data_IF_610743736884
#
_entry.id   IF_610743736884
#
_cell.length_a   1.000
_cell.length_b   1.000
_cell.length_c   1.000
_cell.angle_alpha   90.00
_cell.angle_beta   90.00
_cell.angle_gamma   90.00
#
_symmetry.space_group_name_H-M   'P 1'
#
loop_
_entity.id
_entity.type
_entity.pdbx_description
1 polymer ?
#
# COMPACT_ATOMS: atom_id res chain seq x y z
N UNK A 1 4.44 -50.47 -8.10
CA UNK A 1 4.72 -49.46 -7.19
C UNK A 1 4.81 -47.94 -7.75
N UNK A 2 3.76 -47.30 -7.80
CA UNK A 2 3.79 -46.48 -9.36
C UNK A 2 3.89 -45.07 -8.42
N UNK A 3 5.07 -44.48 -8.66
CA UNK A 3 5.73 -43.56 -8.41
C UNK A 3 4.96 -41.82 -8.42
N UNK A 4 3.22 -42.05 -9.15
CA UNK A 4 3.01 -40.96 -9.12
C UNK A 4 2.16 -40.48 -7.88
N UNK A 5 1.95 -42.13 -6.65
CA UNK A 5 1.07 -41.44 -5.49
C UNK A 5 1.38 -40.62 -4.08
N UNK A 6 3.19 -40.54 -4.55
CA UNK A 6 3.30 -39.33 -3.67
C UNK A 6 3.08 -38.01 -4.09
N UNK A 7 2.38 -37.33 -5.09
CA UNK A 7 2.01 -35.76 -5.45
C UNK A 7 0.90 -35.88 -5.17
N UNK A 8 0.06 -36.03 -4.30
CA UNK A 8 -0.84 -36.10 -3.34
C UNK A 8 -1.42 -35.90 -1.95
N UNK A 9 -0.22 -35.31 -1.62
CA UNK A 9 -0.76 -35.01 -0.13
C UNK A 9 -1.57 -33.84 -0.18
N UNK A 10 -2.77 -33.97 0.03
CA UNK A 10 -3.50 -32.87 0.45
C UNK A 10 -3.57 -32.02 1.48
N UNK A 11 -2.92 -30.52 1.26
CA UNK A 11 -2.46 -29.59 1.92
C UNK A 11 -3.63 -28.89 3.28
N UNK A 12 -3.04 -29.53 4.35
CA UNK A 12 -4.14 -28.75 5.31
C UNK A 12 -4.63 -27.32 4.98
N UNK A 13 -5.85 -27.16 5.82
CA UNK A 13 -6.45 -26.05 5.47
C UNK A 13 -5.45 -24.77 5.97
N UNK A 14 -4.43 -25.19 7.42
CA UNK A 14 -3.40 -24.43 7.86
C UNK A 14 -2.46 -24.41 6.85
N UNK A 15 -1.57 -25.27 6.08
CA UNK A 15 -1.13 -25.12 5.19
C UNK A 15 -1.58 -24.29 4.01
N UNK A 16 -2.87 -24.37 3.46
CA UNK A 16 -3.30 -23.70 2.46
C UNK A 16 -3.01 -22.46 2.62
N UNK A 17 -3.25 -21.90 4.17
CA UNK A 17 -3.72 -20.34 4.68
C UNK A 17 -2.09 -20.13 4.85
N UNK A 18 -1.36 -20.93 5.10
CA UNK A 18 0.38 -20.65 5.34
C UNK A 18 0.65 -19.89 3.86
N UNK A 19 0.72 -20.98 3.19
CA UNK A 19 1.08 -20.58 1.44
C UNK A 19 0.30 -19.18 1.34
N UNK A 20 -1.09 -18.96 1.26
CA UNK A 20 -1.74 -17.79 0.67
C UNK A 20 -1.11 -16.51 1.41
N UNK A 21 -0.75 -16.76 2.90
CA UNK A 21 -0.58 -15.23 3.35
C UNK A 21 1.05 -15.23 2.75
N UNK A 22 1.74 -16.20 2.71
CA UNK A 22 3.15 -15.78 2.22
C UNK A 22 3.27 -14.96 1.03
N UNK A 23 1.84 -15.65 0.25
CA UNK A 23 1.97 -14.94 -1.52
C UNK A 23 1.27 -13.56 -1.25
N UNK A 24 0.43 -13.09 -0.34
CA UNK A 24 -0.15 -12.28 -0.03
C UNK A 24 0.72 -11.04 -0.13
N UNK A 25 1.46 -10.99 1.56
CA UNK A 25 2.69 -10.25 1.80
C UNK A 25 3.83 -10.31 1.20
N UNK A 26 4.79 -11.53 0.64
CA UNK A 26 5.60 -11.11 -0.50
C UNK A 26 5.23 -10.29 -2.15
N UNK A 27 4.18 -11.23 -2.47
CA UNK A 27 3.73 -10.38 -3.86
C UNK A 27 3.98 -8.92 -3.76
N UNK A 28 3.19 -8.35 -2.80
CA UNK A 28 2.76 -6.85 -3.17
C UNK A 28 3.75 -6.07 -3.96
N UNK A 29 4.93 -6.08 -3.28
CA UNK A 29 6.43 -5.45 -3.30
C UNK A 29 6.63 -5.91 -4.84
N UNK A 30 7.03 -7.56 -4.81
CA UNK A 30 7.61 -7.50 -5.69
C UNK A 30 7.24 -8.30 -7.07
N UNK A 31 6.11 -8.65 -7.22
CA UNK A 31 4.49 -9.62 -8.06
C UNK A 31 4.03 -8.21 -8.28
N UNK A 32 3.42 -7.28 -7.61
CA UNK A 32 2.88 -6.19 -8.07
C UNK A 32 0.88 -6.91 -7.84
N UNK A 33 0.58 -6.95 -9.02
CA UNK A 33 -1.03 -7.29 -9.33
C UNK A 33 -1.03 -8.79 -8.50
N UNK A 34 -0.62 -9.63 -8.39
CA UNK A 34 -0.33 -11.23 -8.15
C UNK A 34 -1.10 -11.11 -7.11
N UNK A 35 -0.51 -10.05 -6.28
CA UNK A 35 -1.22 -9.89 -4.89
C UNK A 35 -3.05 -10.31 -4.88
N UNK A 36 -3.49 -9.29 -5.68
CA UNK A 36 -4.53 -8.94 -6.07
C UNK A 36 -5.62 -10.22 -6.58
N UNK A 37 -4.84 -10.92 -7.71
CA UNK A 37 -5.06 -12.24 -8.16
C UNK A 37 -5.32 -13.51 -7.11
N UNK A 38 -3.87 -13.60 -5.90
CA UNK A 38 -4.38 -14.43 -5.06
C UNK A 38 -5.40 -14.00 -4.08
N UNK A 39 -5.54 -12.84 -3.64
CA UNK A 39 -6.05 -12.77 -2.73
C UNK A 39 -7.64 -12.83 -3.54
N UNK A 40 -8.16 -12.66 -4.65
CA UNK A 40 -9.83 -12.88 -4.63
C UNK A 40 -9.63 -13.88 -5.28
N UNK A 41 -8.69 -14.85 -5.69
CA UNK A 41 -8.68 -16.61 -5.94
C UNK A 41 -9.16 -17.19 -4.49
N UNK A 42 -8.54 -16.78 -3.22
CA UNK A 42 -8.49 -16.83 -1.71
C UNK A 42 -9.98 -16.52 -1.33
N UNK A 43 -10.58 -15.56 -1.76
CA UNK A 43 -11.62 -15.32 -1.27
C UNK A 43 -12.68 -15.97 -2.09
N UNK A 44 -12.90 -15.99 -3.63
CA UNK A 44 -13.30 -17.06 -4.40
C UNK A 44 -14.27 -18.25 -3.40
N UNK A 45 -12.50 -19.03 -3.34
CA UNK A 45 -11.90 -20.64 -2.99
C UNK A 45 -13.09 -20.93 -1.80
N UNK A 46 -12.99 -19.42 -0.69
CA UNK A 46 -13.57 -19.34 0.48
C UNK A 46 -14.51 -19.31 0.66
N UNK A 47 -15.48 -18.73 -0.51
CA UNK A 47 -16.36 -18.49 -0.53
C UNK A 47 -17.38 -19.67 -0.94
N UNK A 48 -16.98 -20.59 -1.52
CA UNK A 48 -17.15 -22.11 -2.39
C UNK A 48 -17.17 -22.97 -0.85
N UNK A 49 -15.89 -22.87 -0.02
CA UNK A 49 -15.82 -23.82 1.52
C UNK A 49 -17.20 -23.12 2.07
N UNK A 50 -17.44 -22.10 2.13
CA UNK A 50 -18.67 -21.30 3.43
C UNK A 50 -20.24 -22.14 2.33
N UNK A 51 -20.13 -22.31 0.95
CA UNK A 51 -21.34 -22.62 0.43
C UNK A 51 -21.76 -24.35 0.72
N UNK A 52 -20.07 -25.02 0.80
CA UNK A 52 -19.89 -26.42 0.85
C UNK A 52 -20.26 -26.62 2.38
N UNK A 53 -20.69 -25.88 3.15
CA UNK A 53 -21.08 -25.61 4.53
C UNK A 53 -19.13 -26.35 5.49
N UNK A 54 -18.11 -26.69 4.58
CA UNK A 54 -16.98 -27.17 4.99
C UNK A 54 -16.21 -26.35 5.99
N UNK A 55 -16.84 -24.83 5.81
CA UNK A 55 -16.13 -23.68 6.51
C UNK A 55 -17.19 -23.26 7.46
N UNK A 56 -16.91 -22.80 8.60
CA UNK A 56 -17.81 -21.24 9.03
C UNK A 56 -17.16 -20.36 9.40
N UNK A 57 -18.13 -19.08 8.77
CA UNK A 57 -17.62 -17.68 8.75
C UNK A 57 -17.44 -16.98 10.08
N UNK A 58 -16.22 -16.62 10.45
CA UNK A 58 -15.60 -16.05 11.82
C UNK A 58 -16.33 -14.80 11.68
N UNK A 59 -17.20 -14.64 12.80
CA UNK A 59 -17.32 -13.17 13.03
C UNK A 59 -16.83 -12.28 14.39
N UNK A 60 -16.05 -11.53 14.11
CA UNK A 60 -15.41 -10.78 15.45
C UNK A 60 -15.18 -9.89 15.16
N UNK A 61 -15.33 -8.54 16.47
CA UNK A 61 -16.07 -7.05 16.14
C UNK A 61 -15.16 -6.24 15.16
N UNK A 62 -13.25 -7.32 15.25
CA UNK A 62 -12.66 -6.47 14.67
C UNK A 62 -12.83 -6.46 12.99
N UNK A 63 -13.44 -7.59 12.98
CA UNK A 63 -13.35 -7.99 11.43
C UNK A 63 -14.82 -7.38 10.86
N UNK A 64 -16.08 -7.53 11.76
CA UNK A 64 -17.31 -6.54 11.44
C UNK A 64 -16.88 -4.70 11.12
N UNK A 65 -15.87 -4.55 12.28
CA UNK A 65 -15.68 -2.66 12.11
C UNK A 65 -14.87 -2.72 10.74
N UNK A 66 -14.09 -3.33 10.40
CA UNK A 66 -13.34 -3.05 9.06
C UNK A 66 -14.35 -3.46 7.94
N UNK A 67 -14.88 -4.36 7.84
CA UNK A 67 -15.77 -4.41 6.81
C UNK A 67 -17.10 -3.87 6.73
N UNK A 68 -17.60 -2.72 7.52
CA UNK A 68 -18.08 -2.39 7.80
C UNK A 68 -18.17 -0.74 6.97
N UNK A 69 -16.73 -0.33 7.64
CA UNK A 69 -16.12 0.54 6.90
C UNK A 69 -15.92 0.37 5.59
N UNK A 70 -15.09 -0.82 4.80
CA UNK A 70 -14.78 -1.13 3.62
C UNK A 70 -16.30 -1.02 2.69
N UNK A 71 -17.63 -1.79 3.29
CA UNK A 71 -18.59 -1.31 2.66
C UNK A 71 -19.20 -0.45 2.40
N UNK A 72 -19.14 0.58 3.21
CA UNK A 72 -19.56 1.93 2.92
C UNK A 72 -18.54 2.46 2.24
N UNK A 73 -17.37 2.55 2.07
CA UNK A 73 -16.52 2.82 1.18
C UNK A 73 -17.55 2.82 -0.26
N UNK A 74 -17.28 1.46 -0.45
CA UNK A 74 -17.94 0.97 -1.54
C UNK A 74 -19.07 1.14 -1.98
N UNK A 75 -20.18 1.14 -1.06
CA UNK A 75 -21.76 1.85 -1.05
C UNK A 75 -21.62 3.25 -1.33
N UNK A 76 -20.59 4.28 -0.65
CA UNK A 76 -20.61 5.33 -1.53
C UNK A 76 -19.97 5.67 -2.70
N UNK A 77 -19.47 4.91 -3.36
CA UNK A 77 -18.82 4.91 -4.79
C UNK A 77 -19.88 5.11 -5.26
N UNK A 78 -20.95 3.56 -5.24
CA UNK A 78 -21.78 3.39 -5.89
C UNK A 78 -22.77 4.27 -5.97
N UNK A 79 -23.22 4.79 -4.74
CA UNK A 79 -24.05 5.80 -4.32
C UNK A 79 -23.90 7.39 -5.25
N UNK A 80 -22.91 7.81 -5.45
CA UNK A 80 -22.44 8.56 -5.77
C UNK A 80 -21.95 8.30 -7.52
N UNK A 81 -22.20 7.64 -8.13
CA UNK A 81 -22.16 7.38 -9.79
C UNK A 81 -23.88 7.09 -10.04
N UNK A 82 -25.04 6.96 -9.43
CA UNK A 82 -26.47 6.25 -9.18
C UNK A 82 -26.95 7.69 -9.21
N UNK A 83 -26.60 8.76 -7.83
CA UNK A 83 -26.98 10.24 -8.09
C UNK A 83 -26.54 10.94 -9.44
N UNK A 84 -25.50 10.36 -9.91
CA UNK A 84 -25.03 11.29 -10.92
C UNK A 84 -25.31 10.67 -12.02
N UNK A 85 -26.05 9.48 -12.19
CA UNK A 85 -26.55 8.62 -13.51
C UNK A 85 -25.22 8.36 -14.57
N UNK A 86 -24.34 8.17 -13.79
CA UNK A 86 -23.06 7.55 -14.58
C UNK A 86 -22.77 6.08 -14.30
N UNK A 87 -23.82 5.28 -13.96
CA UNK A 87 -23.59 3.85 -13.46
C UNK A 87 -23.26 3.08 -14.45
N UNK A 88 -23.78 3.19 -15.32
CA UNK A 88 -22.69 2.42 -17.19
C UNK A 88 -21.25 2.59 -17.29
N UNK A 89 -21.25 4.30 -17.07
CA UNK A 89 -19.89 4.99 -17.41
C UNK A 89 -18.29 4.02 -16.08
N UNK A 90 -19.21 4.41 -14.87
CA UNK A 90 -18.33 4.27 -13.64
C UNK A 90 -18.08 2.38 -13.74
N UNK A 91 -19.13 1.16 -14.64
CA UNK A 91 -18.98 -0.16 -14.36
C UNK A 91 -17.38 -0.69 -14.22
N UNK A 92 -16.76 -0.46 -14.90
CA UNK A 92 -15.33 -0.60 -14.99
C UNK A 92 -14.68 -0.01 -14.07
N UNK A 93 -14.90 0.76 -13.53
CA UNK A 93 -14.26 1.64 -12.00
C UNK A 93 -14.77 0.51 -10.75
N UNK A 94 -15.67 -0.22 -10.92
CA UNK A 94 -16.32 -0.83 -9.23
C UNK A 94 -15.81 -1.81 -9.56
N UNK A 95 -14.91 -2.83 -10.86
CA UNK A 95 -14.13 -4.56 -10.67
C UNK A 95 -13.28 -4.38 -9.89
N UNK A 96 -12.47 -2.73 -9.53
CA UNK A 96 -11.38 -3.36 -8.58
C UNK A 96 -12.08 -3.46 -6.81
N UNK A 97 -13.22 -3.04 -6.95
CA UNK A 97 -14.03 -3.19 -5.47
C UNK A 97 -14.15 -4.49 -4.73
N UNK A 98 -14.54 -5.29 -6.29
CA UNK A 98 -14.39 -6.80 -5.40
C UNK A 98 -13.41 -7.08 -4.75
N UNK A 99 -12.35 -6.74 -5.25
CA UNK A 99 -11.22 -7.31 -4.21
C UNK A 99 -11.39 -6.58 -2.86
N UNK A 100 -12.59 -5.75 -2.49
CA UNK A 100 -12.56 -5.18 -1.21
C UNK A 100 -13.90 -5.75 -0.66
N UNK A 101 -14.82 -6.01 -1.34
CA UNK A 101 -16.20 -6.95 -0.90
C UNK A 101 -15.65 -8.49 -0.61
N UNK A 102 -14.44 -9.45 -1.07
CA UNK A 102 -14.10 -10.33 -0.43
C UNK A 102 -13.17 -10.37 0.38
N UNK A 103 -13.40 -9.09 1.09
CA UNK A 103 -12.41 -9.11 2.38
C UNK A 103 -13.22 -9.96 3.44
N UNK A 104 -14.03 -9.86 4.02
CA UNK A 104 -14.91 -11.14 5.35
C UNK A 104 -14.82 -12.33 5.08
N UNK A 105 -14.92 -12.49 3.88
CA UNK A 105 -14.34 -14.15 3.33
C UNK A 105 -13.24 -14.38 3.36
N UNK A 106 -12.22 -13.40 2.73
CA UNK A 106 -10.96 -14.01 2.83
C UNK A 106 -10.48 -13.78 4.52
N UNK A 107 -10.80 -12.88 5.22
CA UNK A 107 -10.70 -12.93 6.61
C UNK A 107 -10.85 -14.16 7.50
N UNK A 108 -11.95 -14.81 7.12
CA UNK A 108 -12.18 -16.22 7.74
C UNK A 108 -11.40 -16.86 7.15
N UNK A 109 -10.96 -17.03 6.15
CA UNK A 109 -9.34 -18.06 6.17
C UNK A 109 -8.21 -17.81 7.07
N UNK A 110 -8.05 -16.63 7.07
CA UNK A 110 -7.03 -16.06 7.80
C UNK A 110 -7.11 -16.24 9.68
N UNK A 111 -8.37 -16.61 10.17
CA UNK A 111 -8.86 -17.22 11.59
C UNK A 111 -8.78 -18.33 11.94
N UNK A 112 -8.67 -18.86 10.88
CA UNK A 112 -8.43 -20.65 11.18
C UNK A 112 -6.73 -20.52 11.43
N UNK A 113 -6.35 -19.98 11.47
CA UNK A 113 -4.49 -20.11 11.98
C UNK A 113 -4.38 -19.05 13.06
N UNK A 114 -3.66 -19.96 14.16
CA UNK A 114 -3.23 -18.95 15.21
C UNK A 114 -2.62 -17.81 14.81
N UNK A 115 -3.62 -16.32 15.51
CA UNK A 115 -2.98 -15.64 15.22
C UNK A 115 -0.89 -15.03 15.21
N UNK A 116 -0.78 -16.03 16.49
CA UNK A 116 0.88 -15.58 16.14
C UNK A 116 1.33 -15.97 15.09
N UNK A 117 1.15 -17.09 14.52
CA UNK A 117 1.81 -17.90 13.80
C UNK A 117 1.38 -16.88 12.56
N UNK A 118 0.19 -16.41 12.23
CA UNK A 118 -0.20 -16.01 10.76
C UNK A 118 0.42 -14.39 10.95
N UNK A 119 0.47 -13.65 12.49
CA UNK A 119 1.48 -12.50 12.48
C UNK A 119 3.04 -13.01 12.19
N UNK A 120 3.37 -13.86 12.61
CA UNK A 120 4.72 -14.17 12.11
C UNK A 120 5.27 -14.58 10.83
N UNK A 121 4.29 -15.24 9.93
CA UNK A 121 4.41 -15.68 8.46
C UNK A 121 3.93 -13.87 7.76
N UNK A 122 3.73 -12.95 8.14
CA UNK A 122 2.87 -11.92 8.01
C UNK A 122 4.59 -11.13 7.75
N UNK A 123 5.09 -10.96 9.26
CA UNK A 123 6.53 -10.24 8.99
C UNK A 123 7.49 -10.83 8.58
N UNK A 124 7.63 -12.32 8.25
CA UNK A 124 8.85 -13.03 7.67
C UNK A 124 8.32 -13.05 5.83
N UNK A 125 7.61 -13.17 5.63
CA UNK A 125 6.64 -12.81 4.28
C UNK A 125 7.36 -11.24 3.87
N UNK A 126 7.12 -10.48 4.35
CA UNK A 126 7.50 -8.78 4.73
C UNK A 126 9.31 -8.54 4.66
N UNK A 127 9.39 -9.70 5.30
CA UNK A 127 11.16 -9.29 5.37
C UNK A 127 11.59 -9.36 3.74
N UNK A 128 10.93 -11.22 3.59
CA UNK A 128 11.66 -11.54 2.27
C UNK A 128 11.40 -10.44 0.89
N UNK A 129 9.41 -9.75 1.34
CA UNK A 129 9.61 -9.18 -0.05
C UNK A 129 10.40 -7.66 0.05
N UNK A 130 10.57 -6.79 1.01
CA UNK A 130 12.06 -6.23 1.15
C UNK A 130 13.31 -6.12 0.35
N UNK A 131 13.71 -7.43 0.37
CA UNK A 131 15.11 -7.76 0.09
C UNK A 131 14.77 -8.17 -1.38
N UNK A 132 13.33 -8.72 -1.91
CA UNK A 132 13.14 -8.85 -3.50
C UNK A 132 12.37 -7.80 -4.00
N UNK A 133 12.00 -6.37 -3.10
CA UNK A 133 11.84 -5.23 -3.95
C UNK A 133 13.40 -4.33 -3.89
N UNK A 134 14.21 -4.56 -3.27
CA UNK A 134 15.61 -4.12 -3.46
C UNK A 134 16.12 -4.84 -4.41
N UNK A 135 16.12 -6.30 -4.74
CA UNK A 135 16.94 -7.21 -5.86
C UNK A 135 16.35 -6.26 -7.12
N UNK A 136 15.15 -6.19 -6.77
CA UNK A 136 14.55 -5.78 -8.53
C UNK A 136 15.04 -4.04 -8.71
N UNK A 137 14.65 -3.34 -7.36
CA UNK A 137 14.82 -1.82 -7.94
C UNK A 137 16.46 -1.88 -8.32
N UNK A 138 17.74 -2.63 -7.68
CA UNK A 138 18.53 -2.75 -8.38
C UNK A 138 18.39 -2.70 -9.68
N UNK A 139 17.89 -3.74 -10.13
CA UNK A 139 18.12 -4.52 -11.58
C UNK A 139 17.04 -3.12 -12.69
N UNK A 140 15.90 -2.90 -12.16
CA UNK A 140 15.22 -1.75 -12.71
C UNK A 140 15.76 -0.69 -13.13
N UNK A 141 16.97 -0.08 -11.51
CA UNK A 141 17.55 1.11 -11.90
C UNK A 141 18.91 1.22 -12.87
N UNK A 142 19.34 0.08 -12.23
CA UNK A 142 21.10 0.17 -12.92
C UNK A 142 20.80 -0.45 -14.16
N UNK A 143 19.92 -1.57 -14.05
CA UNK A 143 20.20 -2.05 -15.60
C UNK A 143 19.06 -1.46 -17.24
N UNK A 144 17.72 -1.23 -16.49
CA UNK A 144 16.97 -0.90 -17.01
C UNK A 144 16.84 0.64 -17.27
N UNK A 145 17.46 1.92 -16.57
CA UNK A 145 17.72 2.84 -16.49
C UNK A 145 16.55 3.71 -15.87
N UNK A 146 15.27 2.81 -15.63
CA UNK A 146 13.83 3.47 -15.52
C UNK A 146 14.13 3.31 -13.11
N UNK A 147 13.03 4.31 -12.95
CA UNK A 147 13.05 4.36 -11.67
C UNK A 147 12.23 3.02 -11.22
N UNK A 148 12.60 2.48 -9.67
CA UNK A 148 12.03 1.18 -9.44
C UNK A 148 10.63 1.10 -9.37
N UNK A 149 9.67 0.39 -10.05
CA UNK A 149 8.07 0.17 -10.46
C UNK A 149 7.80 -1.08 -9.90
N UNK A 150 9.24 -2.25 -9.58
CA UNK A 150 8.86 -3.30 -9.04
C UNK A 150 8.08 -3.96 -9.90
N UNK A 151 7.23 -5.05 -9.41
CA UNK A 151 6.21 -5.63 -10.40
C UNK A 151 4.59 -5.36 -10.41
N UNK A 152 4.74 -4.06 -9.50
CA UNK A 152 3.45 -3.44 -9.70
C UNK A 152 3.47 -2.24 -10.94
N UNK A 153 4.35 -1.80 -11.64
CA UNK A 153 4.63 -0.68 -12.74
C UNK A 153 4.35 0.29 -12.49
N UNK A 154 4.26 0.69 -11.14
CA UNK A 154 3.82 1.91 -10.99
C UNK A 154 4.71 1.97 -9.64
N UNK A 155 5.76 3.48 -9.70
CA UNK A 155 6.67 3.12 -8.58
C UNK A 155 5.61 3.91 -7.51
N UNK A 156 4.92 4.75 -7.49
CA UNK A 156 4.24 4.78 -6.10
C UNK A 156 3.52 3.89 -5.22
N UNK A 157 2.60 3.01 -6.45
CA UNK A 157 2.52 2.46 -5.37
C UNK A 157 3.61 0.86 -5.25
N UNK A 158 4.70 0.77 -6.17
CA UNK A 158 5.53 -0.28 -5.23
C UNK A 158 6.48 0.68 -4.13
N UNK A 159 6.18 1.69 -3.97
CA UNK A 159 6.90 2.62 -2.43
C UNK A 159 6.14 2.30 -1.62
N UNK A 160 4.75 2.53 -1.86
CA UNK A 160 3.62 2.22 -0.86
C UNK A 160 3.27 1.04 0.02
N UNK A 161 3.40 -0.12 -1.09
CA UNK A 161 3.44 -1.95 -0.46
C UNK A 161 4.91 -2.20 0.23
N UNK A 162 5.76 -1.50 -0.68
CA UNK A 162 7.22 -1.74 0.18
C UNK A 162 7.31 -1.11 1.42
N UNK A 163 6.83 0.27 1.38
CA UNK A 163 6.82 0.87 3.21
C UNK A 163 5.56 0.03 4.04
N UNK A 164 4.47 -0.36 3.57
CA UNK A 164 4.09 -1.00 4.74
C UNK A 164 4.98 -2.82 4.41
N UNK A 165 5.72 -3.38 3.85
CA UNK A 165 6.21 -4.63 4.38
C UNK A 165 7.39 -3.94 5.48
N UNK A 166 8.35 -2.84 5.12
CA UNK A 166 9.02 -1.67 6.21
C UNK A 166 8.21 -2.09 7.34
N UNK A 167 7.55 -1.60 7.58
CA UNK A 167 6.59 -1.17 8.63
C UNK A 167 6.02 -2.41 9.69
N UNK A 168 5.94 -3.68 8.88
CA UNK A 168 5.37 -4.95 9.25
C UNK A 168 7.12 -5.32 9.60
N UNK A 169 8.12 -5.38 9.32
CA UNK A 169 9.22 -5.81 9.69
C UNK A 169 9.73 -5.08 10.91
N UNK A 170 9.40 -4.01 11.21
CA UNK A 170 9.67 -3.28 12.21
C UNK A 170 8.82 -3.21 13.21
N UNK A 171 7.74 -3.57 12.74
CA UNK A 171 6.41 -4.02 14.29
C UNK A 171 7.07 -5.22 14.58
N UNK A 172 7.25 -6.81 13.57
CA UNK A 172 7.99 -7.66 14.00
C UNK A 172 9.08 -7.65 14.79
N UNK A 173 10.27 -6.59 14.80
CA UNK A 173 11.51 -6.68 15.46
C UNK A 173 11.24 -5.86 16.78
N UNK A 174 10.27 -5.26 16.69
CA UNK A 174 10.16 -4.16 17.99
C UNK A 174 8.64 -5.26 18.62
N UNK A 175 8.17 -6.01 18.43
CA UNK A 175 6.60 -7.17 19.29
C UNK A 175 7.55 -7.94 19.85
N UNK A 176 8.71 -8.66 19.43
CA UNK A 176 8.99 -9.88 20.30
C UNK A 176 8.59 -11.23 19.28
N UNK A 177 7.58 -10.93 18.10
CA UNK A 177 7.63 -11.85 17.12
C UNK A 177 7.95 -12.76 17.07
N UNK A 178 9.26 -12.22 16.61
CA UNK A 178 10.26 -13.14 16.14
C UNK A 178 11.45 -12.69 16.65
N UNK A 179 12.67 -13.62 17.18
CA UNK A 179 13.82 -13.74 18.05
C UNK A 179 14.68 -13.39 16.98
N UNK A 180 14.49 -13.06 15.24
CA UNK A 180 16.08 -12.75 14.84
C UNK A 180 15.57 -11.49 14.34
N UNK A 181 15.33 -10.75 15.55
CA UNK A 181 15.14 -9.41 14.92
C UNK A 181 16.51 -8.08 14.09
N UNK A 182 17.25 -8.16 14.38
CA UNK A 182 18.13 -8.59 13.40
C UNK A 182 18.00 -8.26 11.97
N UNK A 183 17.49 -9.29 11.72
CA UNK A 183 17.27 -9.86 10.50
C UNK A 183 16.20 -8.86 9.73
N UNK A 184 15.00 -8.59 10.11
CA UNK A 184 13.95 -7.78 10.16
C UNK A 184 14.31 -6.25 10.16
N UNK A 185 15.30 -6.13 10.94
CA UNK A 185 15.89 -4.55 10.34
C UNK A 185 16.72 -4.19 9.15
N UNK A 186 17.76 -5.46 9.33
CA UNK A 186 18.29 -5.68 7.75
C UNK A 186 17.23 -4.90 6.65
N UNK A 187 15.89 -6.32 6.60
CA UNK A 187 15.03 -6.27 5.77
C UNK A 187 14.25 -4.81 5.53
N UNK A 188 14.63 -3.66 6.88
CA UNK A 188 13.64 -2.84 6.53
C UNK A 188 14.34 -1.73 6.26
N UNK A 189 15.53 -1.81 6.11
CA UNK A 189 16.87 -0.85 5.78
C UNK A 189 16.42 -1.61 4.23
N UNK A 190 16.63 -2.51 3.81
CA UNK A 190 16.49 -3.23 2.53
C UNK A 190 15.60 -2.06 1.56
N UNK A 191 14.32 -2.75 2.29
CA UNK A 191 12.93 -2.19 1.51
C UNK A 191 12.92 -0.08 1.77
N UNK A 192 13.69 0.03 2.36
CA UNK A 192 13.70 1.58 2.12
C UNK A 192 14.35 2.33 1.83
N UNK A 193 16.08 1.80 1.07
CA UNK A 193 16.32 1.76 -0.26
C UNK A 193 15.74 1.46 -1.43
N UNK A 194 15.30 0.04 -1.12
CA UNK A 194 14.05 0.73 -2.41
C UNK A 194 13.24 1.74 -2.74
N UNK A 195 12.88 1.82 -1.48
CA UNK A 195 11.89 2.94 -1.64
C UNK A 195 12.37 4.32 -2.28
N UNK A 196 13.76 4.47 -1.97
CA UNK A 196 14.81 5.68 -2.37
C UNK A 196 14.61 5.46 -4.08
N UNK A 197 15.11 4.32 -4.52
CA UNK A 197 15.37 3.66 -5.93
C UNK A 197 13.54 4.06 -6.29
N UNK A 198 12.33 3.89 -5.82
CA UNK A 198 11.39 4.66 -6.97
C UNK A 198 11.15 5.81 -6.99
N UNK A 199 11.96 6.70 -6.63
CA UNK A 199 11.91 8.10 -6.72
C UNK A 199 10.62 9.14 -6.14
N UNK A 200 9.88 8.13 -5.41
CA UNK A 200 8.33 8.18 -4.63
C UNK A 200 8.45 9.36 -3.76
N UNK A 201 9.16 10.33 -3.49
CA UNK A 201 9.31 11.53 -2.68
C UNK A 201 8.32 11.88 -1.77
N UNK A 202 7.20 11.74 -1.62
CA UNK A 202 5.96 11.92 -0.74
C UNK A 202 6.42 10.75 0.58
N UNK A 203 6.51 9.20 -0.40
CA UNK A 203 6.84 7.83 0.36
C UNK A 203 8.45 8.51 1.68
N UNK A 204 8.81 9.07 1.24
CA UNK A 204 9.77 9.80 1.71
C UNK A 204 9.81 10.28 3.31
N UNK A 205 8.48 10.71 3.37
CA UNK A 205 7.99 11.71 4.45
C UNK A 205 6.78 10.89 5.24
N UNK A 206 6.29 9.63 4.28
CA UNK A 206 5.21 8.88 5.01
C UNK A 206 6.56 7.93 5.47
N UNK A 207 7.01 6.96 5.22
CA UNK A 207 7.99 5.84 6.36
C UNK A 207 8.44 6.77 7.58
N UNK A 208 8.93 7.93 7.51
CA UNK A 208 9.39 8.40 8.83
C UNK A 208 7.67 8.60 9.96
N UNK A 209 7.04 8.95 9.16
CA UNK A 209 5.88 9.01 10.44
C UNK A 209 5.45 7.86 10.52
N UNK A 210 4.90 7.20 9.34
CA UNK A 210 4.84 5.78 9.84
C UNK A 210 5.64 4.55 10.78
N UNK A 211 6.95 5.02 10.79
CA UNK A 211 7.66 4.55 11.64
C UNK A 211 7.48 4.89 13.08
N UNK A 212 7.52 6.50 13.37
CA UNK A 212 7.20 6.72 14.34
C UNK A 212 5.76 6.04 15.43
N UNK A 213 4.62 6.11 14.38
CA UNK A 213 3.05 5.54 14.68
C UNK A 213 3.81 4.17 15.55
N UNK A 214 4.46 3.25 14.51
CA UNK A 214 4.82 2.09 15.20
C UNK A 214 5.68 1.70 16.36
N UNK A 215 6.69 2.41 16.74
CA UNK A 215 7.68 2.81 18.21
C UNK A 215 6.55 3.68 18.83
N UNK A 216 5.46 4.12 18.75
CA UNK A 216 4.55 4.93 19.69
C UNK A 216 3.34 3.76 20.17
N UNK A 217 3.27 3.02 18.98
CA UNK A 217 1.98 1.58 19.31
C UNK A 217 3.06 0.47 20.54
N UNK A 218 4.46 0.74 19.95
CA UNK A 218 5.29 -0.85 21.39
C UNK A 218 5.91 0.16 22.24
N UNK A 219 5.57 1.50 22.44
CA UNK A 219 6.35 2.17 23.95
C UNK A 219 6.31 1.22 24.89
N UNK A 220 5.51 0.36 25.39
CA UNK A 220 5.41 -0.10 26.44
C UNK A 220 6.50 -0.70 26.51
N UNK A 221 6.71 -1.69 25.59
CA UNK A 221 7.99 -2.55 25.59
C UNK A 221 9.58 -2.38 25.88
N UNK A 222 9.74 -0.86 25.56
CA UNK A 222 10.85 -0.73 25.89
C UNK A 222 11.67 0.09 27.39
N UNK A 223 12.62 -0.04 27.44
CA UNK A 223 13.34 0.69 28.44
C UNK A 223 13.55 1.64 28.15
N UNK A 224 13.93 2.95 28.48
CA UNK A 224 13.98 4.19 28.43
C UNK A 224 15.53 4.66 27.32
N UNK A 225 16.31 3.63 27.79
CA UNK A 225 17.60 3.61 27.19
C UNK A 225 17.42 3.23 25.49
N UNK A 226 16.40 2.21 25.51
CA UNK A 226 16.51 1.63 24.15
C UNK A 226 15.69 2.35 23.29
N UNK A 227 15.14 3.12 23.69
CA UNK A 227 13.49 3.89 22.78
C UNK A 227 14.29 5.13 22.20
N UNK A 228 15.25 5.42 22.98
CA UNK A 228 16.58 6.73 22.83
C UNK A 228 17.24 6.68 21.38
N UNK A 229 18.16 4.74 21.45
CA UNK A 229 18.32 4.65 20.36
C UNK A 229 18.14 4.20 19.46
N UNK A 230 16.67 3.57 19.38
CA UNK A 230 15.88 3.43 17.90
C UNK A 230 15.15 4.72 17.25
N UNK A 231 15.26 5.89 18.28
CA UNK A 231 14.92 7.05 17.91
C UNK A 231 16.01 7.99 17.45
N UNK A 232 17.10 7.70 17.99
CA UNK A 232 18.37 8.16 16.84
C UNK A 232 19.12 7.56 15.49
N UNK A 233 18.41 5.78 15.35
CA UNK A 233 18.93 5.30 14.27
C UNK A 233 17.82 5.89 13.26
N UNK A 234 16.41 5.61 13.66
CA UNK A 234 14.92 6.38 12.78
C UNK A 234 15.62 8.11 12.34
N UNK A 235 15.93 8.69 13.25
CA UNK A 235 16.47 10.21 12.98
C UNK A 235 17.63 10.02 12.16
N UNK A 236 18.81 9.41 12.10
CA UNK A 236 19.84 8.61 11.02
C UNK A 236 19.72 8.54 9.70
N UNK A 237 18.61 7.76 9.86
CA UNK A 237 18.01 7.00 8.36
C UNK A 237 16.94 8.23 7.43
N UNK A 238 16.16 8.90 8.54
CA UNK A 238 15.52 10.41 8.57
C UNK A 238 16.52 11.31 7.70
N UNK A 239 17.46 11.81 7.89
CA UNK A 239 19.03 12.53 7.64
C UNK A 239 19.60 12.17 6.24
N UNK A 240 19.78 10.71 6.25
CA UNK A 240 20.47 10.14 4.94
C UNK A 240 19.40 10.03 3.58
N UNK A 241 17.91 9.62 3.96
CA UNK A 241 16.95 9.89 2.99
C UNK A 241 17.02 11.47 2.39
N UNK A 242 17.19 12.25 3.76
CA UNK A 242 16.86 13.85 3.14
C UNK A 242 18.13 13.93 2.65
N UNK A 243 19.18 13.43 3.14
CA UNK A 243 20.72 13.93 1.95
C UNK A 243 20.68 13.55 1.03
N UNK A 244 20.05 12.09 0.84
CA UNK A 244 20.14 11.53 -1.20
C UNK A 244 19.29 12.63 -1.73
N UNK A 245 17.86 12.83 -1.06
CA UNK A 245 17.13 13.30 -1.60
C UNK A 245 16.83 14.88 -2.18
N UNK A 246 18.00 15.45 -1.19
CA UNK A 246 18.54 16.78 -1.15
C UNK A 246 19.22 17.86 -2.74
N UNK A 247 19.54 16.80 -3.39
CA UNK A 247 20.05 16.99 -4.64
C UNK A 247 18.98 17.72 -5.89
N UNK A 248 18.07 16.21 -5.23
CA UNK A 248 17.06 15.94 -6.47
C UNK A 248 16.06 17.21 -5.87
N UNK A 249 16.05 17.64 -4.71
CA UNK A 249 15.04 19.01 -4.62
C UNK A 249 15.51 19.89 -4.33
N UNK A 250 16.82 20.60 -4.37
CA UNK A 250 17.34 21.58 -4.59
C UNK A 250 16.97 22.03 -6.12
N UNK A 251 17.33 21.15 -7.10
CA UNK A 251 17.33 21.54 -8.53
C UNK A 251 15.93 21.65 -8.76
N UNK A 252 15.04 21.02 -7.99
CA UNK A 252 14.01 21.62 -8.26
C UNK A 252 12.97 22.49 -7.38
N UNK A 253 13.64 23.29 -6.23
CA UNK A 253 13.37 24.36 -5.31
C UNK A 253 13.45 25.25 -6.18
N UNK A 254 14.43 25.71 -7.07
CA UNK A 254 14.94 26.55 -7.84
C UNK A 254 13.95 26.89 -8.81
N UNK A 255 13.47 25.67 -9.44
CA UNK A 255 12.29 25.99 -10.80
C UNK A 255 11.03 26.41 -10.00
N UNK A 256 10.57 25.81 -9.33
CA UNK A 256 9.83 25.78 -8.04
C UNK A 256 9.55 27.05 -7.75
N UNK A 257 10.31 28.20 -7.49
CA UNK A 257 10.59 28.98 -6.94
C UNK A 257 10.48 30.00 -8.22
N UNK A 258 11.11 29.62 -9.16
CA UNK A 258 10.95 30.72 -10.37
C UNK A 258 9.65 30.49 -11.32
N UNK A 259 8.68 29.03 -11.40
CA UNK A 259 7.23 28.91 -11.12
C UNK A 259 6.42 30.03 -10.49
N UNK A 260 6.43 29.78 -8.82
CA UNK A 260 5.79 30.79 -8.26
C UNK A 260 5.95 32.38 -8.55
N UNK A 261 6.89 32.77 -8.79
CA UNK A 261 7.31 33.76 -9.17
C UNK A 261 6.67 34.14 -10.26
N UNK A 262 6.74 33.77 -10.92
CA UNK A 262 5.70 33.57 -12.75
C UNK A 262 4.49 33.60 -12.15
N UNK A 263 3.74 32.55 -11.61
CA UNK A 263 2.30 32.99 -11.18
C UNK A 263 1.75 33.83 -10.54
N UNK A 264 2.96 34.59 -8.99
CA UNK A 264 2.29 35.61 -8.22
C UNK A 264 2.71 37.01 -9.17
N UNK A 265 3.83 37.11 -10.22
CA UNK A 265 3.92 38.46 -10.96
C UNK A 265 2.88 38.27 -12.01
N UNK A 266 2.76 37.66 -13.02
CA UNK A 266 2.51 37.31 -14.48
C UNK A 266 0.60 36.47 -14.05
N UNK A 267 0.48 35.48 -13.10
CA UNK A 267 -1.04 35.21 -13.15
C UNK A 267 -1.35 33.91 -14.44
N UNK A 268 0.42 33.39 -14.65
CA UNK A 268 1.02 32.84 -16.01
C UNK A 268 0.67 30.87 -15.29
N UNK A 269 -0.44 30.38 -15.73
CA UNK A 269 -0.81 29.11 -15.37
C UNK A 269 -0.01 28.12 -16.40
N UNK A 270 0.45 28.45 -17.59
CA UNK A 270 1.27 27.67 -18.11
C UNK A 270 2.44 26.64 -17.99
N UNK A 271 2.60 26.78 -16.34
CA UNK A 271 3.67 26.35 -15.98
C UNK A 271 3.56 25.32 -15.20
N UNK A 272 4.48 24.51 -14.67
CA UNK A 272 3.75 23.10 -14.20
C UNK A 272 3.52 23.25 -12.59
N UNK A 273 3.99 24.12 -11.99
CA UNK A 273 3.16 24.35 -10.94
C UNK A 273 1.63 25.49 -11.10
N UNK A 274 1.65 26.39 -12.08
CA UNK A 274 0.24 26.96 -12.44
C UNK A 274 -0.75 25.85 -12.36
N UNK A 275 -0.72 24.90 -13.13
CA UNK A 275 -1.32 23.83 -13.51
C UNK A 275 -1.78 22.48 -12.59
N UNK A 276 -1.27 22.81 -11.19
CA UNK A 276 -1.50 22.10 -9.96
C UNK A 276 -2.41 23.13 -9.32
N UNK A 277 -1.89 24.27 -9.30
CA UNK A 277 -2.75 25.26 -8.74
C UNK A 277 -4.21 25.49 -9.04
N UNK A 278 -4.45 25.78 -10.57
CA UNK A 278 -5.31 25.16 -11.33
C UNK A 278 -6.18 23.87 -11.05
N UNK A 279 -5.50 22.88 -10.98
CA UNK A 279 -6.35 21.69 -10.67
C UNK A 279 -7.10 21.76 -9.03
N UNK A 280 -6.39 22.52 -7.91
CA UNK A 280 -6.48 22.11 -6.83
C UNK A 280 -7.87 23.07 -6.44
N UNK A 281 -7.64 24.26 -7.41
CA UNK A 281 -8.92 25.38 -7.68
C UNK A 281 -9.90 24.97 -8.22
N UNK A 282 -10.08 24.01 -9.60
CA UNK A 282 -10.85 23.68 -10.24
C UNK A 282 -12.20 22.32 -9.23
N UNK A 283 -10.61 21.46 -8.62
CA UNK A 283 -11.02 20.22 -7.54
C UNK A 283 -12.04 20.75 -6.49
N UNK A 284 -11.34 22.14 -5.81
CA UNK A 284 -11.99 22.75 -4.91
C UNK A 284 -13.23 23.47 -4.73
N UNK A 285 -14.04 24.07 -6.36
CA UNK A 285 -14.91 24.47 -7.25
C UNK A 285 -16.10 23.48 -7.06
N UNK A 286 -15.61 22.24 -7.42
CA UNK A 286 -16.64 21.02 -7.88
C UNK A 286 -16.63 20.50 -6.42
N UNK A 287 -16.37 20.21 -5.67
CA UNK A 287 -16.12 19.94 -3.72
C UNK A 287 -17.59 21.21 -3.72
N UNK A 288 -17.43 22.36 -3.66
CA UNK A 288 -18.49 23.27 -3.53
C UNK A 288 -19.61 22.99 -4.19
N UNK A 289 -19.51 22.96 -5.44
CA UNK A 289 -20.76 22.48 -6.21
C UNK A 289 -21.51 21.18 -5.71
N UNK A 290 -21.13 20.36 -5.57
CA UNK A 290 -21.78 18.77 -4.69
C UNK A 290 -20.57 18.35 -3.69
N UNK A 291 -21.18 18.84 -2.66
CA UNK A 291 -20.21 18.58 -1.52
C UNK A 291 -20.27 16.96 -1.22
N UNK A 292 -21.77 16.66 -1.10
CA UNK A 292 -22.01 14.66 -0.37
C UNK A 292 -21.74 13.50 -1.65
N UNK A 293 -22.52 14.16 -2.91
CA UNK A 293 -21.96 12.91 -3.65
C UNK A 293 -21.20 12.90 -4.30
N UNK A 294 -20.25 14.33 -4.56
CA UNK A 294 -19.29 14.82 -6.04
C UNK A 294 -19.46 14.71 -7.39
N UNK A 295 -19.30 14.63 -8.09
CA UNK A 295 -19.70 14.18 -9.87
C UNK A 295 -19.39 12.56 -10.26
N UNK A 296 -18.97 12.17 -9.48
CA UNK A 296 -18.46 10.79 -9.70
C UNK A 296 -17.31 10.42 -10.19
N UNK A 297 -17.35 8.95 -10.75
CA UNK A 297 -15.39 8.76 -10.66
C UNK A 297 -15.05 9.07 -12.14
N UNK A 298 -16.26 9.22 -12.89
CA UNK A 298 -15.60 9.73 -14.80
C UNK A 298 -15.47 11.16 -14.82
N UNK A 299 -15.93 11.77 -13.82
CA UNK A 299 -16.27 13.09 -14.08
C UNK A 299 -14.76 14.13 -13.63
N UNK A 300 -13.93 13.53 -13.01
CA UNK A 300 -12.88 14.04 -12.97
C UNK A 300 -12.20 14.41 -13.70
N UNK A 301 -12.02 14.14 -15.36
CA UNK A 301 -11.34 14.23 -16.40
C UNK A 301 -11.98 15.45 -17.27
N UNK A 302 -13.59 15.19 -17.16
CA UNK A 302 -14.41 16.25 -17.69
C UNK A 302 -14.34 17.39 -17.03
N UNK A 303 -14.43 17.62 -15.73
CA UNK A 303 -14.19 18.65 -14.84
C UNK A 303 -12.75 19.44 -15.45
N UNK A 304 -11.96 18.92 -15.11
CA UNK A 304 -10.36 19.16 -15.44
C UNK A 304 -10.67 20.06 -16.96
N UNK A 305 -11.06 18.85 -17.91
CA UNK A 305 -10.62 19.95 -19.04
C UNK A 305 -12.03 21.30 -19.30
N UNK A 306 -12.93 21.37 -19.11
CA UNK A 306 -13.67 22.25 -18.93
C UNK A 306 -13.23 23.60 -17.93
N UNK A 307 -12.33 23.07 -16.47
CA UNK A 307 -12.11 24.36 -15.77
C UNK A 307 -10.55 25.39 -16.48
N UNK A 308 -10.39 24.62 -17.42
CA UNK A 308 -8.98 24.82 -17.99
C UNK A 308 -9.31 25.34 -19.61
N UNK A 309 -10.55 25.56 -19.66
CA UNK A 309 -10.83 26.20 -21.05
C UNK A 309 -11.83 27.06 -20.62
N UNK A 310 -12.12 27.36 -19.60
CA UNK A 310 -12.60 28.54 -18.50
C UNK A 310 -11.93 29.63 -18.17
#
# INVERSE_FOLDING_TARGET
MNPFTKLRRQLTPAQINFYFSIVCFFSAPVLGSLVSITFNAGGVWSAMLLAAKRRRFNIDGPMLALTAAIYAYCAAMVLASIVNGTLAADLRFFLPLITFLLFPISYSTWSITEKTALARIAVLASAAACFGALAIAIVQYHWLGTRAEGGAGNAIVFATVTCLAVMLCLAGALSGIEKRSKLLVLAAIAGTIAIVYSGSRMIWVAVPIAGIVVLLVNRRRFTNASMARLAVIGVVVALAIAAIGSRAIMDRADFLVSDWDALNANGDHSTALGLRVAMWEIGLAAVREMPIFGHGITASRALMKQGFHE
#
